data_IF_372429997633
#
_entry.id   IF_372429997633
#
_cell.length_a   1.000
_cell.length_b   1.000
_cell.length_c   1.000
_cell.angle_alpha   90.00
_cell.angle_beta   90.00
_cell.angle_gamma   90.00
#
_symmetry.space_group_name_H-M   'P 1'
#
loop_
_entity.id
_entity.type
_entity.pdbx_description
1 polymer ?
#
# COMPACT_ATOMS: atom_id res chain seq x y z
N UNK A 1 -5.53 -3.17 -22.23
CA UNK A 1 -5.48 -2.63 -20.97
C UNK A 1 -4.53 -2.90 -20.00
N UNK A 2 -4.13 -2.11 -19.35
CA UNK A 2 -3.48 -2.12 -18.09
C UNK A 2 -4.43 -2.72 -16.79
N UNK A 3 -3.97 -3.71 -16.49
CA UNK A 3 -4.39 -4.43 -14.92
C UNK A 3 -4.97 -3.09 -13.94
N UNK A 4 -5.50 -3.34 -12.86
CA UNK A 4 -5.83 -2.66 -12.08
C UNK A 4 -4.76 -2.37 -10.94
N UNK A 5 -4.18 -3.77 -10.90
CA UNK A 5 -2.41 -4.36 -9.99
C UNK A 5 -1.40 -3.20 -10.21
N UNK A 6 -1.29 -2.80 -11.71
CA UNK A 6 -0.37 -1.96 -12.57
C UNK A 6 0.16 -0.57 -11.17
N UNK A 7 -1.28 0.01 -10.82
CA UNK A 7 -1.06 1.23 -9.91
C UNK A 7 -0.39 0.75 -8.45
N UNK A 8 -0.95 -0.73 -8.08
CA UNK A 8 -0.21 -1.43 -6.92
C UNK A 8 1.31 -1.57 -7.04
N UNK A 9 1.50 -2.05 -8.16
CA UNK A 9 2.86 -2.18 -8.50
C UNK A 9 3.72 -0.57 -8.71
N UNK A 10 3.13 0.25 -9.17
CA UNK A 10 3.64 1.84 -9.74
C UNK A 10 4.42 2.01 -7.78
N UNK A 11 3.11 2.15 -7.47
CA UNK A 11 3.10 2.37 -6.01
C UNK A 11 4.24 1.96 -5.01
N UNK A 12 4.07 0.55 -5.13
CA UNK A 12 5.43 -0.17 -4.62
C UNK A 12 6.49 0.34 -5.37
N UNK A 13 6.83 0.36 -6.74
CA UNK A 13 8.07 0.92 -7.64
C UNK A 13 8.12 2.44 -6.24
N UNK A 14 7.07 3.15 -6.41
CA UNK A 14 7.92 4.57 -6.18
C UNK A 14 8.18 4.64 -5.13
N UNK A 15 7.55 3.82 -4.04
CA UNK A 15 8.01 3.84 -2.65
C UNK A 15 9.60 3.47 -2.59
N UNK A 16 9.77 2.29 -3.27
CA UNK A 16 11.08 1.53 -3.27
C UNK A 16 12.11 2.83 -3.51
N UNK A 17 11.73 3.56 -4.49
CA UNK A 17 12.71 4.55 -5.20
C UNK A 17 12.56 5.64 -3.88
N UNK A 18 11.19 5.54 -3.42
CA UNK A 18 11.48 6.78 -2.48
C UNK A 18 12.27 6.41 -1.26
N UNK A 19 12.36 5.62 -0.75
CA UNK A 19 13.60 4.91 0.18
C UNK A 19 14.96 5.51 0.34
N UNK A 20 15.44 5.26 -1.08
CA UNK A 20 17.25 5.43 -1.34
C UNK A 20 17.30 7.13 -1.53
N UNK A 21 15.82 8.12 -0.90
CA UNK A 21 16.69 9.09 -0.70
C UNK A 21 16.62 10.57 -1.62
N UNK A 22 16.63 10.06 -3.34
CA UNK A 22 17.29 10.83 -4.27
C UNK A 22 16.15 11.67 -4.36
N UNK A 23 14.93 11.34 -4.53
CA UNK A 23 13.97 12.11 -5.47
C UNK A 23 12.67 12.77 -4.60
N UNK A 24 11.92 13.63 -5.29
CA UNK A 24 10.42 14.05 -4.19
C UNK A 24 9.75 12.97 -4.42
N UNK A 25 8.53 12.89 -3.98
CA UNK A 25 7.39 12.52 -4.46
C UNK A 25 6.65 12.49 -5.14
N UNK A 26 6.21 13.50 -5.36
CA UNK A 26 5.91 14.33 -7.12
C UNK A 26 6.49 13.32 -8.30
N UNK A 27 7.61 13.88 -8.23
CA UNK A 27 8.57 13.44 -9.33
C UNK A 27 8.40 11.57 -9.43
N UNK A 28 8.50 11.16 -8.43
CA UNK A 28 8.10 9.77 -8.38
C UNK A 28 6.73 9.55 -8.78
N UNK A 29 5.59 9.71 -8.70
CA UNK A 29 4.57 10.14 -9.43
C UNK A 29 4.68 9.85 -10.45
N UNK A 30 5.13 11.07 -11.14
CA UNK A 30 5.00 11.30 -12.69
C UNK A 30 6.02 9.98 -13.50
N UNK A 31 7.24 9.90 -12.87
CA UNK A 31 8.08 8.69 -13.36
C UNK A 31 7.14 7.22 -13.76
N UNK A 32 6.83 7.20 -12.47
CA UNK A 32 6.29 5.32 -12.16
C UNK A 32 4.89 5.69 -13.04
N UNK A 33 3.88 6.91 -13.20
CA UNK A 33 2.89 6.98 -13.95
C UNK A 33 3.06 6.90 -15.35
N UNK A 34 3.93 7.40 -15.81
CA UNK A 34 4.68 7.29 -17.08
C UNK A 34 5.13 5.70 -17.37
N UNK A 35 5.93 5.12 -16.63
CA UNK A 35 6.31 4.01 -16.60
C UNK A 35 5.21 2.78 -16.65
N UNK A 36 4.17 3.09 -16.28
CA UNK A 36 3.38 1.52 -16.20
C UNK A 36 1.96 2.16 -16.86
N UNK A 37 2.53 3.47 -17.72
CA UNK A 37 1.11 3.91 -18.96
C UNK A 37 -0.08 3.77 -18.13
N UNK A 38 0.05 4.80 -16.62
CA UNK A 38 -1.29 4.53 -16.22
C UNK A 38 -2.27 5.90 -16.86
N UNK A 39 -3.37 5.62 -16.46
CA UNK A 39 -4.41 6.67 -17.25
C UNK A 39 -4.44 8.20 -16.00
N UNK A 40 -5.09 9.25 -16.19
CA UNK A 40 -5.01 10.05 -15.51
C UNK A 40 -5.97 9.99 -14.09
N UNK A 41 -6.89 8.94 -14.21
CA UNK A 41 -7.73 8.65 -13.12
C UNK A 41 -6.90 7.66 -12.21
N UNK A 42 -6.02 6.88 -12.85
CA UNK A 42 -5.21 5.85 -11.81
C UNK A 42 -3.81 6.50 -11.78
N UNK A 43 -3.32 7.18 -12.11
CA UNK A 43 -2.51 8.50 -11.79
C UNK A 43 -2.34 9.12 -10.77
N UNK A 44 -4.08 9.68 -10.30
CA UNK A 44 -4.81 10.09 -8.94
C UNK A 44 -4.63 9.08 -8.59
N UNK A 45 -5.06 8.03 -8.48
CA UNK A 45 -5.12 6.77 -7.54
C UNK A 45 -3.38 6.39 -6.91
N UNK A 46 -2.25 6.37 -8.13
CA UNK A 46 -1.02 6.42 -7.24
C UNK A 46 -0.50 7.22 -6.62
N UNK A 47 -0.88 8.77 -6.99
CA UNK A 47 -0.42 9.83 -5.71
C UNK A 47 -1.65 9.38 -4.63
N UNK A 48 -2.64 9.36 -4.65
CA UNK A 48 -3.33 9.74 -3.46
C UNK A 48 -2.44 8.71 -2.22
N UNK A 49 -1.94 6.93 -3.14
CA UNK A 49 -1.30 6.06 -2.54
C UNK A 49 -0.66 6.24 -1.53
N UNK A 50 0.63 7.00 -2.81
CA UNK A 50 1.76 7.24 -2.58
C UNK A 50 2.09 8.28 -1.27
N UNK A 51 1.14 9.14 -1.23
CA UNK A 51 1.48 10.74 -0.31
C UNK A 51 0.78 10.09 0.99
N UNK A 52 -0.55 9.24 0.91
CA UNK A 52 -1.44 9.00 1.62
C UNK A 52 -0.58 7.77 2.93
N UNK A 53 0.40 6.81 2.26
CA UNK A 53 1.41 5.96 2.55
C UNK A 53 2.28 7.01 2.91
N UNK A 54 3.23 7.22 3.09
CA UNK A 54 4.12 8.80 3.10
C UNK A 54 3.82 9.31 4.54
N UNK A 55 2.39 9.82 4.26
CA UNK A 55 2.07 10.64 5.71
C UNK A 55 1.89 9.80 7.09
N UNK A 56 1.23 8.99 6.36
CA UNK A 56 0.57 7.57 7.61
C UNK A 56 1.20 6.67 7.84
N UNK A 57 2.48 6.76 7.17
CA UNK A 57 3.61 5.18 7.83
C UNK A 57 3.92 4.87 9.04
N UNK A 58 3.62 5.90 10.09
CA UNK A 58 4.18 5.33 11.19
C UNK A 58 2.96 4.44 12.26
N UNK A 59 1.29 4.80 11.81
CA UNK A 59 0.45 4.23 12.20
C UNK A 59 0.39 3.17 11.19
N UNK A 60 0.63 3.06 10.43
CA UNK A 60 0.28 1.98 9.39
C UNK A 60 1.48 0.50 9.89
N UNK A 61 2.76 1.05 9.89
CA UNK A 61 3.74 0.39 10.71
C UNK A 61 3.19 -0.53 12.25
N UNK A 62 2.27 0.53 12.96
CA UNK A 62 2.02 0.10 14.33
C UNK A 62 0.81 -0.94 13.67
N UNK A 63 0.24 -1.19 13.06
CA UNK A 63 -1.47 -2.13 12.67
C UNK A 63 -0.72 -3.24 12.47
N UNK A 64 0.89 -3.02 11.17
CA UNK A 64 1.53 -4.40 10.59
C UNK A 64 2.10 -5.51 12.28
N UNK A 65 2.74 -4.00 12.93
CA UNK A 65 3.21 -4.99 14.14
C UNK A 65 2.00 -5.88 14.70
N UNK A 66 1.04 -5.18 15.05
CA UNK A 66 -0.28 -6.20 15.82
C UNK A 66 -0.75 -7.15 14.62
N UNK A 67 -0.67 -7.05 13.41
CA UNK A 67 -1.28 -8.04 12.86
C UNK A 67 -0.33 -9.14 12.88
N UNK A 68 0.93 -9.30 12.57
CA UNK A 68 1.74 -10.01 12.73
C UNK A 68 3.39 -9.86 12.88
N UNK A 69 3.79 -10.79 13.88
CA UNK A 69 4.66 -11.02 14.39
C UNK A 69 5.89 -10.93 13.65
N UNK A 70 7.29 -10.83 13.81
CA UNK A 70 8.45 -11.41 13.19
C UNK A 70 8.94 -10.57 11.85
N UNK A 71 9.87 -10.47 11.58
CA UNK A 71 10.89 -9.98 10.12
C UNK A 71 9.72 -9.70 9.23
N UNK A 72 9.66 -9.14 8.33
CA UNK A 72 9.27 -8.89 7.13
C UNK A 72 10.16 -8.27 5.89
N UNK A 73 10.64 -9.04 4.94
CA UNK A 73 11.27 -8.01 4.04
C UNK A 73 10.51 -6.82 3.95
N UNK A 74 11.66 -5.95 3.00
CA UNK A 74 10.96 -4.77 3.20
C UNK A 74 10.07 -4.29 2.14
N UNK A 75 9.78 -5.41 0.65
CA UNK A 75 8.63 -5.54 -0.17
C UNK A 75 7.51 -6.12 0.70
N UNK A 76 7.62 -6.86 0.93
CA UNK A 76 6.47 -7.34 2.24
C UNK A 76 5.64 -6.15 2.93
N UNK A 77 6.53 -5.21 3.62
CA UNK A 77 6.46 -4.35 4.38
C UNK A 77 5.64 -3.11 3.66
N UNK A 78 6.12 -2.91 2.31
CA UNK A 78 5.98 -1.89 1.73
C UNK A 78 4.18 -2.22 0.97
N UNK A 79 4.23 -3.10 0.06
CA UNK A 79 2.75 -3.38 -0.27
C UNK A 79 1.90 -3.70 1.33
N UNK A 80 1.96 -4.34 2.29
CA UNK A 80 1.00 -3.98 3.71
C UNK A 80 1.05 -2.49 3.67
N UNK A 81 1.89 -1.87 3.27
CA UNK A 81 1.37 -0.28 4.18
C UNK A 81 0.37 0.31 2.42
N UNK A 82 0.50 -0.51 1.83
CA UNK A 82 -0.36 -0.01 0.73
C UNK A 82 -1.47 -0.21 0.80
N UNK A 83 -1.60 -1.55 1.05
CA UNK A 83 -3.05 -2.47 1.19
C UNK A 83 -3.91 -1.89 2.25
N UNK A 84 -3.63 -1.87 3.64
CA UNK A 84 -3.42 -1.11 4.68
C UNK A 84 -4.00 0.26 4.42
N UNK A 85 -3.49 0.68 3.90
CA UNK A 85 -3.76 2.49 3.51
C UNK A 85 -5.26 2.25 2.68
N UNK A 86 -5.09 1.40 1.49
CA UNK A 86 -6.33 1.69 1.16
C UNK A 86 -7.49 0.86 2.06
N UNK A 87 -7.32 -0.02 2.56
CA UNK A 87 -8.49 -0.50 3.47
C UNK A 87 -9.35 0.45 4.94
N UNK A 88 -7.99 1.08 5.37
CA UNK A 88 -8.06 1.98 6.59
C UNK A 88 -8.48 3.57 6.44
N UNK A 89 -8.08 3.71 5.66
CA UNK A 89 -7.78 5.21 5.25
C UNK A 89 -8.42 5.38 3.90
N UNK A 90 -8.17 5.15 2.71
CA UNK A 90 -9.06 5.65 1.64
C UNK A 90 -10.30 5.19 1.13
N UNK A 91 -10.51 4.23 2.13
CA UNK A 91 -11.78 3.44 2.37
C UNK A 91 -11.97 2.48 1.06
N UNK A 92 -11.26 2.19 0.22
CA UNK A 92 -11.70 1.60 -1.05
C UNK A 92 -11.66 -0.21 -0.75
N UNK A 93 -12.96 -0.84 -0.96
CA UNK A 93 -13.70 -1.70 -1.15
C UNK A 93 -12.54 -2.98 -0.56
N UNK A 94 -12.77 -3.39 0.64
CA UNK A 94 -11.55 -4.82 1.03
C UNK A 94 -11.26 -5.32 0.29
N UNK A 95 -12.25 -6.28 -0.75
CA UNK A 95 -11.95 -7.48 -1.49
C UNK A 95 -10.78 -6.44 -2.62
N UNK A 96 -11.15 -5.11 -3.27
CA UNK A 96 -10.55 -5.13 -4.62
C UNK A 96 -9.07 -4.75 -3.82
N UNK A 97 -9.12 -3.76 -2.57
CA UNK A 97 -7.61 -3.81 -1.88
C UNK A 97 -6.96 -5.17 -1.77
N UNK A 98 -7.68 -5.98 -1.07
CA UNK A 98 -6.82 -7.11 -0.80
C UNK A 98 -6.22 -7.38 -2.06
N UNK A 99 -7.28 -8.04 -3.28
CA UNK A 99 -6.69 -8.74 -4.46
C UNK A 99 -5.46 -7.76 -5.18
N UNK A 100 -6.16 -6.46 -5.25
CA UNK A 100 -5.03 -6.01 -6.22
C UNK A 100 -3.57 -5.97 -5.62
N UNK A 101 -3.68 -5.46 -4.41
CA UNK A 101 -2.12 -5.69 -3.60
C UNK A 101 -1.76 -6.70 -3.68
N UNK A 102 -2.00 -7.90 -3.41
CA UNK A 102 -1.88 -9.36 -3.42
C UNK A 102 -1.36 -9.51 -4.69
N UNK A 103 -1.87 -9.07 -5.54
CA UNK A 103 -1.22 -9.25 -7.23
C UNK A 103 -0.14 -8.61 -7.62
N UNK A 104 0.51 -7.36 -7.08
CA UNK A 104 1.37 -7.00 -7.24
C UNK A 104 2.53 -7.44 -6.57
N UNK A 105 2.25 -8.14 -5.40
CA UNK A 105 3.50 -8.71 -5.29
C UNK A 105 4.21 -9.75 -5.81
N UNK A 106 5.45 -10.07 -5.42
CA UNK A 106 5.75 -11.45 -6.08
C UNK A 106 5.27 -12.89 -5.17
N UNK A 107 5.24 -14.03 -6.26
CA UNK A 107 4.58 -15.03 -5.70
C UNK A 107 5.10 -15.99 -4.67
N UNK A 108 6.31 -15.37 -4.04
CA UNK A 108 6.50 -15.85 -2.77
C UNK A 108 6.02 -14.76 -1.28
N UNK A 109 5.83 -13.93 -1.64
CA UNK A 109 5.00 -13.05 -0.92
C UNK A 109 3.77 -12.90 -0.90
N UNK A 110 2.45 -13.53 -1.97
CA UNK A 110 0.98 -13.26 -2.11
C UNK A 110 0.44 -14.14 -0.53
N UNK A 111 1.38 -15.50 -0.17
CA UNK A 111 0.48 -15.95 1.37
C UNK A 111 0.62 -14.82 1.91
N UNK A 112 1.71 -14.54 2.32
CA UNK A 112 1.65 -13.34 3.67
C UNK A 112 0.84 -12.08 3.24
N UNK A 113 0.89 -11.54 2.14
CA UNK A 113 -0.24 -10.09 2.30
C UNK A 113 -1.24 -10.46 2.20
N UNK A 114 -1.83 -11.64 1.67
CA UNK A 114 -3.54 -12.07 1.57
C UNK A 114 -3.93 -12.33 3.13
N UNK A 115 -2.62 -13.13 4.15
CA UNK A 115 -3.79 -13.36 5.29
C UNK A 115 -3.66 -12.00 6.30
N UNK A 116 -2.58 -11.48 6.12
CA UNK A 116 -2.27 -10.13 6.83
C UNK A 116 -3.53 -9.47 6.43
N UNK A 117 -3.22 -8.64 5.25
CA UNK A 117 -4.19 -8.07 4.75
C UNK A 117 -5.89 -8.63 4.77
N UNK A 118 -6.72 -9.53 4.54
CA UNK A 118 -7.56 -10.15 5.14
C UNK A 118 -8.08 -10.04 6.75
N UNK A 119 -7.15 -10.40 7.16
CA UNK A 119 -7.25 -10.11 8.85
C UNK A 119 -7.48 -8.88 9.42
N UNK A 120 -6.59 -7.71 8.70
CA UNK A 120 -7.00 -6.11 8.60
C UNK A 120 -8.17 -6.24 8.20
N UNK A 121 -9.26 -6.42 7.21
CA UNK A 121 -10.17 -5.98 6.63
C UNK A 121 -11.22 -6.57 7.45
N UNK A 122 -11.34 -7.96 8.43
CA UNK A 122 -11.90 -8.62 9.07
C UNK A 122 -11.86 -8.02 10.75
N UNK A 123 -10.96 -7.19 11.00
CA UNK A 123 -10.70 -6.60 12.22
C UNK A 123 -10.70 -4.86 12.09
N UNK A 124 -11.76 -4.08 10.48
CA UNK A 124 -11.42 -3.15 10.21
C UNK A 124 -11.69 -1.94 11.33
N UNK A 125 -12.98 -1.87 11.65
CA UNK A 125 -13.30 -1.18 13.16
C UNK A 125 -12.32 -0.74 13.94
N UNK A 126 -11.78 -2.14 14.90
CA UNK A 126 -11.23 -2.27 15.41
C UNK A 126 -9.94 -1.23 15.25
N UNK A 127 -9.38 -1.88 14.13
CA UNK A 127 -7.92 -1.17 14.11
C UNK A 127 -8.30 0.35 13.83
N UNK A 128 -9.50 0.72 13.06
CA UNK A 128 -9.91 2.32 12.78
C UNK A 128 -10.22 3.02 14.02
N UNK A 129 -10.67 2.48 15.72
CA UNK A 129 -10.67 3.03 16.79
C UNK A 129 -9.13 3.44 17.03
N UNK A 130 -7.97 3.07 17.15
CA UNK A 130 -6.89 3.15 17.41
C UNK A 130 -6.32 4.55 16.57
N UNK A 131 -6.92 4.93 15.44
CA UNK A 131 -6.27 6.03 14.64
C UNK A 131 -5.73 7.47 15.60
N UNK A 132 -7.13 7.42 16.04
CA UNK A 132 -6.97 8.64 16.32
C UNK A 132 -6.59 8.47 17.85
N UNK A 133 -5.84 8.11 18.49
CA UNK A 133 -5.13 7.65 19.61
C UNK A 133 -3.27 7.69 19.43
N UNK A 134 -3.20 7.38 18.10
CA UNK A 134 -1.82 7.17 17.33
C UNK A 134 -1.53 8.82 16.66
N UNK A 135 -2.26 9.31 16.19
CA UNK A 135 -2.40 10.77 15.32
C UNK A 135 -1.92 11.88 16.33
#
# INVERSE_FOLDING_TARGET
MPAQHNIRRAAHAALHSWSKGHDYAETLVERHAQRYQLSSSDRGLLHAILFGVLRHRRVLDHFIAELRKGKLDPDARDLLRIGLFQILILNIADHAAVNETVEAGKSNIRGLLNAVLRRAAGQKNKLLETIDDLS
#
